data_IF_822334920134
#
_entry.id   IF_822334920134
#
_cell.length_a   1.000
_cell.length_b   1.000
_cell.length_c   1.000
_cell.angle_alpha   90.00
_cell.angle_beta   90.00
_cell.angle_gamma   90.00
#
_symmetry.space_group_name_H-M   'P 1'
#
loop_
_entity.id
_entity.type
_entity.pdbx_description
1 polymer ?
#
# COMPACT_ATOMS: atom_id res chain seq x y z
N UNK A 1 56.64 -3.62 18.55
CA UNK A 1 56.54 -3.36 16.92
C UNK A 1 56.34 -1.83 16.74
N UNK A 2 57.12 -0.95 16.27
CA UNK A 2 56.99 0.19 15.81
C UNK A 2 57.90 0.27 14.45
N UNK A 3 57.35 0.31 13.21
CA UNK A 3 57.76 0.62 12.01
C UNK A 3 58.11 1.69 11.51
N UNK A 4 58.21 2.79 11.45
CA UNK A 4 59.03 3.87 10.37
C UNK A 4 57.50 3.80 9.04
N UNK A 5 57.21 4.83 9.18
CA UNK A 5 56.17 4.95 8.27
C UNK A 5 57.47 6.76 7.47
N UNK A 6 58.26 6.32 7.34
CA UNK A 6 58.75 7.63 6.64
C UNK A 6 58.33 7.92 5.45
N UNK A 7 57.81 9.06 5.07
CA UNK A 7 57.65 9.97 3.86
C UNK A 7 56.36 11.23 3.50
N UNK A 8 55.47 10.98 4.73
CA UNK A 8 54.24 12.52 4.89
C UNK A 8 54.78 13.11 6.17
N UNK A 9 55.08 14.10 5.84
CA UNK A 9 54.94 15.16 7.09
C UNK A 9 54.15 15.58 6.79
N UNK A 10 53.04 15.77 7.93
CA UNK A 10 51.78 16.08 8.17
C UNK A 10 51.94 17.84 8.73
N UNK A 11 52.57 18.68 7.61
CA UNK A 11 52.67 20.16 8.12
C UNK A 11 51.15 21.25 7.87
N UNK A 12 51.24 21.70 9.65
CA UNK A 12 50.40 22.27 9.55
C UNK A 12 50.67 23.87 9.52
N UNK A 13 50.65 24.03 8.30
CA UNK A 13 51.26 25.57 7.33
C UNK A 13 52.67 24.79 6.48
N UNK A 14 52.47 24.42 5.43
CA UNK A 14 53.67 24.31 4.66
C UNK A 14 53.93 25.46 4.30
N UNK A 15 55.35 26.05 5.02
CA UNK A 15 56.14 27.34 4.73
C UNK A 15 56.81 26.86 3.68
N UNK A 16 57.12 26.87 2.41
CA UNK A 16 57.74 26.92 1.12
C UNK A 16 57.69 26.08 0.26
N UNK A 17 56.87 25.30 0.22
CA UNK A 17 57.01 23.87 -0.81
C UNK A 17 55.67 23.29 -1.39
N UNK A 18 54.52 24.16 -0.92
CA UNK A 18 52.73 23.67 -1.24
C UNK A 18 52.36 25.45 -2.25
N UNK A 19 52.79 25.97 -2.08
CA UNK A 19 52.12 27.18 -2.43
C UNK A 19 52.36 27.96 -4.38
N UNK A 20 51.98 28.12 -5.25
CA UNK A 20 52.03 28.41 -6.60
C UNK A 20 51.27 26.98 -7.69
N UNK A 21 50.99 26.56 -7.11
CA UNK A 21 49.84 25.11 -8.04
C UNK A 21 49.29 25.96 -9.21
N UNK A 22 49.59 25.55 -10.47
CA UNK A 22 48.93 25.59 -11.76
C UNK A 22 47.11 25.44 -10.97
N UNK A 23 46.69 26.84 -11.23
CA UNK A 23 45.15 26.78 -11.04
C UNK A 23 44.84 25.94 -9.54
N UNK A 24 45.43 26.96 -8.16
CA UNK A 24 45.56 26.37 -7.26
C UNK A 24 43.95 26.93 -6.56
N UNK A 25 43.53 27.76 -7.67
CA UNK A 25 42.26 28.52 -7.18
C UNK A 25 40.96 27.27 -7.16
N UNK A 26 41.43 26.18 -8.00
CA UNK A 26 40.04 25.72 -8.36
C UNK A 26 40.18 24.53 -7.83
N UNK A 27 41.38 23.73 -6.92
CA UNK A 27 41.51 22.89 -5.83
C UNK A 27 41.34 23.04 -4.89
N UNK A 28 41.92 24.40 -4.09
CA UNK A 28 42.11 25.07 -2.72
C UNK A 28 41.45 25.97 -2.28
N UNK A 29 40.78 26.90 -3.22
CA UNK A 29 39.68 27.83 -2.40
C UNK A 29 38.65 27.44 -2.56
N UNK A 30 37.49 27.63 -2.14
CA UNK A 30 36.38 27.87 -1.84
C UNK A 30 35.11 28.35 -2.94
N UNK A 31 34.05 27.83 -3.06
CA UNK A 31 33.12 28.38 -4.03
C UNK A 31 32.17 29.09 -3.25
N UNK A 32 31.62 28.85 -1.88
CA UNK A 32 31.26 29.18 -1.26
C UNK A 32 31.41 29.57 0.15
N UNK A 33 30.68 30.43 1.40
CA UNK A 33 30.50 30.63 2.65
C UNK A 33 30.27 29.31 3.35
N UNK A 34 29.51 28.66 3.29
CA UNK A 34 28.92 27.56 3.91
C UNK A 34 30.35 26.49 3.72
N UNK A 35 30.70 26.12 2.83
CA UNK A 35 31.95 25.12 2.44
C UNK A 35 33.17 25.77 3.50
N UNK A 36 33.72 27.02 3.01
CA UNK A 36 34.26 27.59 4.00
C UNK A 36 34.39 27.43 4.96
N UNK A 37 33.41 27.72 5.75
CA UNK A 37 32.66 27.77 7.15
C UNK A 37 33.01 25.87 7.94
N UNK A 38 33.23 25.28 6.94
CA UNK A 38 33.38 23.32 6.86
C UNK A 38 34.66 23.16 6.48
N UNK A 39 35.46 23.96 6.91
CA UNK A 39 36.84 23.64 6.59
C UNK A 39 37.07 22.95 5.17
N UNK A 40 36.44 23.54 3.62
CA UNK A 40 36.34 22.90 2.59
C UNK A 40 35.96 21.43 2.51
N UNK A 41 35.00 20.75 3.76
CA UNK A 41 34.77 19.48 3.58
C UNK A 41 33.60 19.11 3.20
N UNK A 42 33.40 19.19 1.89
CA UNK A 42 32.20 19.10 1.02
C UNK A 42 31.98 18.26 -0.06
N UNK A 43 32.73 17.21 -0.28
CA UNK A 43 33.06 16.36 -1.48
C UNK A 43 31.62 14.97 -1.34
N UNK A 44 31.24 14.91 0.08
CA UNK A 44 30.25 14.17 0.67
C UNK A 44 29.21 14.95 0.33
N UNK A 45 29.09 16.12 0.56
CA UNK A 45 28.12 16.80 0.53
C UNK A 45 27.05 16.39 -0.42
N UNK A 46 25.54 16.69 -0.30
CA UNK A 46 24.46 16.37 -1.67
C UNK A 46 23.64 17.63 -1.29
N UNK A 47 22.65 17.94 -2.54
CA UNK A 47 21.31 18.78 -2.15
C UNK A 47 21.41 20.18 -2.33
N UNK A 48 22.59 20.84 -3.12
CA UNK A 48 22.71 22.12 -3.13
C UNK A 48 23.55 22.22 -4.14
N UNK A 49 23.44 23.40 -4.95
CA UNK A 49 23.52 24.02 -6.37
C UNK A 49 25.37 24.31 -6.77
N UNK A 50 25.74 24.18 -5.32
CA UNK A 50 27.23 25.03 -5.19
C UNK A 50 28.22 23.42 -4.83
N UNK A 51 27.17 22.13 -5.00
CA UNK A 51 28.41 20.75 -4.78
C UNK A 51 28.65 20.88 -5.79
N UNK A 52 28.79 20.91 -6.75
CA UNK A 52 29.22 20.74 -8.75
C UNK A 52 30.70 20.80 -8.47
N UNK A 53 31.26 22.61 -7.47
CA UNK A 53 32.23 22.51 -7.69
C UNK A 53 33.19 21.44 -6.85
N UNK A 54 32.84 20.82 -5.85
CA UNK A 54 33.73 19.99 -4.98
C UNK A 54 33.33 18.79 -5.76
N UNK A 55 32.33 17.94 -5.76
CA UNK A 55 31.29 16.63 -6.36
C UNK A 55 30.47 17.08 -7.24
N UNK A 56 30.09 16.61 -8.80
CA UNK A 56 29.17 16.99 -9.55
C UNK A 56 27.96 16.11 -9.27
N UNK A 57 28.29 14.47 -8.70
CA UNK A 57 26.96 14.20 -8.02
C UNK A 57 26.24 14.78 -7.01
N UNK A 58 26.98 15.64 -6.27
CA UNK A 58 26.39 16.21 -5.11
C UNK A 58 25.06 17.65 -5.43
N UNK A 59 24.76 17.44 -6.74
CA UNK A 59 23.63 18.54 -7.21
C UNK A 59 22.38 17.08 -7.07
N UNK A 60 22.55 16.38 -7.70
CA UNK A 60 21.56 15.07 -8.00
C UNK A 60 20.16 14.77 -6.92
N UNK A 61 20.68 15.75 -5.39
CA UNK A 61 19.06 15.75 -4.62
C UNK A 61 18.96 17.06 -4.49
N UNK A 62 19.30 17.93 -5.36
CA UNK A 62 18.41 19.26 -5.51
C UNK A 62 17.39 18.87 -5.84
N UNK A 63 16.58 19.27 -5.08
CA UNK A 63 15.19 19.68 -5.32
C UNK A 63 13.84 20.39 -6.17
N UNK A 64 14.79 21.46 -5.76
CA UNK A 64 14.71 22.85 -6.46
C UNK A 64 15.21 23.31 -7.75
N UNK A 65 14.74 24.52 -8.36
CA UNK A 65 15.96 25.38 -8.91
C UNK A 65 16.40 26.32 -8.20
N UNK A 66 17.69 25.99 -7.73
CA UNK A 66 18.61 26.83 -7.06
C UNK A 66 19.65 27.73 -7.64
N UNK A 67 19.46 29.13 -7.42
CA UNK A 67 20.43 30.04 -7.53
C UNK A 67 21.43 30.56 -6.68
N UNK A 68 22.61 30.42 -6.36
CA UNK A 68 23.42 30.83 -5.71
C UNK A 68 24.32 31.67 -5.97
N UNK A 69 24.79 32.50 -5.38
CA UNK A 69 26.35 33.83 -5.79
C UNK A 69 26.76 33.83 -4.13
N UNK A 70 27.88 34.07 -4.49
CA UNK A 70 29.42 34.07 -3.73
C UNK A 70 29.76 34.82 -4.00
N UNK A 71 30.58 36.17 -2.80
CA UNK A 71 32.11 36.89 -2.78
C UNK A 71 32.41 37.22 -2.03
N UNK A 72 34.18 37.26 -2.03
CA UNK A 72 34.62 37.17 -0.34
C UNK A 72 35.88 37.85 -1.87
N UNK A 73 36.52 38.91 -0.85
CA UNK A 73 37.66 40.02 -0.87
C UNK A 73 38.87 39.41 -0.16
N UNK A 74 39.80 39.09 -1.18
CA UNK A 74 41.26 37.98 -0.56
C UNK A 74 41.93 39.32 -0.45
N UNK A 75 43.23 38.24 -0.09
CA UNK A 75 44.63 39.37 -0.44
C UNK A 75 44.96 40.15 -1.32
N UNK A 76 45.14 41.43 -1.20
CA UNK A 76 45.69 42.40 -2.24
C UNK A 76 44.72 42.50 -3.09
N UNK A 77 43.24 43.05 -2.37
CA UNK A 77 42.41 43.33 -3.53
C UNK A 77 41.68 42.22 -4.21
N UNK A 78 42.22 40.54 -3.97
CA UNK A 78 41.67 39.73 -4.93
C UNK A 78 40.51 39.77 -4.94
N UNK A 79 39.70 39.63 -5.71
CA UNK A 79 38.01 39.60 -5.69
C UNK A 79 37.89 38.05 -6.18
N UNK A 80 37.06 37.11 -5.12
CA UNK A 80 36.17 36.04 -5.85
C UNK A 80 35.00 36.14 -5.92
N UNK A 81 34.56 35.90 -7.27
CA UNK A 81 33.25 35.76 -7.50
C UNK A 81 32.79 34.56 -7.97
N UNK A 82 31.41 33.65 -7.08
CA UNK A 82 31.07 32.93 -7.67
C UNK A 82 29.46 32.78 -7.58
N UNK A 83 29.30 31.92 -8.67
CA UNK A 83 28.03 31.92 -9.40
C UNK A 83 27.50 30.38 -9.75
N UNK A 84 26.67 29.65 -9.11
CA UNK A 84 26.21 28.13 -8.96
C UNK A 84 24.12 28.10 -9.08
N UNK A 85 24.14 27.43 -10.50
CA UNK A 85 22.82 27.44 -10.27
C UNK A 85 22.20 25.63 -10.73
N UNK A 86 21.40 25.11 -10.14
CA UNK A 86 21.13 24.11 -10.43
C UNK A 86 19.42 23.68 -10.62
N UNK A 87 19.06 22.58 -12.04
CA UNK A 87 17.87 22.33 -12.20
C UNK A 87 17.35 21.30 -12.44
N UNK A 88 16.44 20.86 -11.43
CA UNK A 88 16.10 19.27 -11.59
C UNK A 88 14.86 19.32 -13.05
N UNK A 89 15.66 18.57 -13.73
CA UNK A 89 15.05 17.92 -15.12
C UNK A 89 13.91 17.24 -14.79
N UNK A 90 14.18 16.35 -13.97
CA UNK A 90 13.17 15.28 -13.34
C UNK A 90 13.81 14.41 -12.12
N UNK A 91 12.98 13.48 -11.44
CA UNK A 91 13.39 12.78 -10.13
C UNK A 91 14.41 12.41 -10.54
N UNK A 92 14.73 11.96 -11.41
CA UNK A 92 16.31 11.50 -11.45
C UNK A 92 17.49 12.24 -12.05
N UNK A 93 17.84 13.22 -12.64
CA UNK A 93 18.53 13.92 -13.51
C UNK A 93 18.28 15.47 -13.12
N UNK A 94 19.55 15.96 -12.84
CA UNK A 94 19.72 17.03 -12.49
C UNK A 94 20.66 18.05 -13.23
N UNK A 95 20.56 19.16 -13.79
CA UNK A 95 21.52 19.61 -14.88
C UNK A 95 22.04 21.42 -13.53
N UNK A 96 23.07 21.41 -13.85
CA UNK A 96 23.82 22.39 -13.53
C UNK A 96 24.99 23.27 -14.20
N UNK A 97 25.03 24.81 -14.05
CA UNK A 97 25.96 25.64 -14.15
C UNK A 97 26.43 26.13 -13.11
N UNK A 98 27.72 26.28 -13.20
CA UNK A 98 28.81 27.24 -12.45
C UNK A 98 29.87 27.86 -12.82
N UNK A 99 30.25 28.61 -12.50
CA UNK A 99 31.39 29.59 -12.64
C UNK A 99 31.96 30.50 -11.74
N UNK A 100 33.25 30.27 -11.06
CA UNK A 100 33.98 30.81 -10.45
C UNK A 100 35.19 31.38 -10.96
N UNK A 101 35.47 32.98 -10.44
CA UNK A 101 35.87 33.77 -11.10
C UNK A 101 37.17 34.59 -9.99
N UNK A 102 38.15 34.45 -10.15
CA UNK A 102 39.10 35.16 -9.72
C UNK A 102 39.79 36.22 -10.41
N UNK A 103 39.98 37.15 -9.52
CA UNK A 103 40.31 38.66 -10.29
C UNK A 103 41.16 39.01 -9.57
N UNK A 104 42.34 39.66 -9.62
CA UNK A 104 43.55 40.03 -8.75
C UNK A 104 42.95 41.91 -8.90
N UNK A 105 44.11 42.45 -7.87
CA UNK A 105 43.76 44.06 -7.62
C UNK A 105 44.78 44.71 -8.88
N UNK A 106 44.57 45.77 -9.40
CA UNK A 106 45.22 46.79 -10.04
C UNK A 106 46.86 46.37 -9.86
N UNK A 107 47.38 45.75 -11.01
CA UNK A 107 49.07 46.08 -10.87
C UNK A 107 49.90 47.19 -12.40
N UNK A 108 50.39 47.89 -11.64
CA UNK A 108 51.03 49.04 -12.44
C UNK A 108 51.88 48.29 -13.68
N UNK A 109 52.01 48.54 -15.34
CA UNK A 109 52.57 47.93 -15.96
C UNK A 109 53.82 48.97 -15.90
N UNK A 110 55.11 48.01 -15.87
CA UNK A 110 56.56 48.36 -15.82
C UNK A 110 57.11 48.08 -16.99
N UNK A 111 58.31 48.68 -17.86
CA UNK A 111 59.03 48.13 -18.51
C UNK A 111 60.27 47.55 -17.57
N UNK A 112 61.43 46.91 -18.34
CA UNK A 112 62.30 46.54 -17.84
C UNK A 112 63.28 47.05 -16.68
N UNK A 113 63.03 48.39 -17.07
CA UNK A 113 63.85 49.09 -15.69
C UNK A 113 63.11 49.72 -14.77
N UNK A 114 61.64 49.53 -14.64
CA UNK A 114 60.72 49.56 -13.66
C UNK A 114 60.05 50.78 -13.51
N UNK A 115 60.12 51.66 -15.10
CA UNK A 115 59.25 52.47 -15.55
C UNK A 115 57.81 52.48 -15.91
N UNK A 116 57.03 52.87 -14.89
CA UNK A 116 55.66 52.59 -15.82
C UNK A 116 55.25 53.54 -16.42
N UNK A 117 54.36 52.33 -17.56
CA UNK A 117 54.16 52.72 -18.94
C UNK A 117 52.56 53.27 -19.04
N UNK A 118 52.14 54.18 -17.71
CA UNK A 118 51.21 55.03 -17.64
C UNK A 118 49.45 54.20 -17.82
N UNK A 119 50.11 52.72 -17.52
CA UNK A 119 48.25 52.28 -17.30
C UNK A 119 48.71 50.85 -16.48
N UNK A 120 47.49 50.60 -15.66
CA UNK A 120 47.71 49.23 -14.84
C UNK A 120 46.85 48.37 -15.69
N UNK A 121 47.08 47.11 -15.46
CA UNK A 121 46.53 45.49 -15.56
C UNK A 121 45.85 44.84 -14.61
N UNK A 122 44.80 43.82 -14.91
CA UNK A 122 44.72 43.13 -14.21
C UNK A 122 45.14 41.47 -14.26
N UNK A 123 44.95 40.69 -13.56
CA UNK A 123 44.84 38.92 -13.76
C UNK A 123 43.68 38.52 -13.86
N UNK A 124 42.55 37.84 -14.52
CA UNK A 124 41.07 37.64 -14.47
C UNK A 124 41.09 35.66 -14.95
N UNK A 125 40.98 34.83 -13.78
CA UNK A 125 40.84 33.49 -14.04
C UNK A 125 39.33 33.53 -13.96
N UNK A 126 38.77 32.66 -14.75
CA UNK A 126 37.64 31.87 -14.64
C UNK A 126 37.71 30.35 -15.10
N UNK A 127 36.52 29.70 -14.00
CA UNK A 127 36.22 28.16 -14.33
C UNK A 127 35.15 28.27 -14.54
N UNK A 128 34.53 27.53 -15.39
CA UNK A 128 32.96 27.18 -15.48
C UNK A 128 32.80 25.61 -16.11
N UNK A 129 31.15 25.38 -15.27
CA UNK A 129 31.58 24.48 -15.17
C UNK A 129 29.67 24.15 -15.92
N UNK A 130 30.09 23.00 -17.03
CA UNK A 130 28.63 22.01 -17.12
C UNK A 130 28.36 21.14 -16.29
N UNK A 131 27.20 20.65 -15.84
CA UNK A 131 27.18 19.55 -14.41
C UNK A 131 25.93 18.90 -15.08
N UNK A 132 26.39 17.54 -15.22
CA UNK A 132 24.79 16.89 -15.20
C UNK A 132 25.10 15.73 -14.13
N UNK A 133 24.18 15.18 -13.23
CA UNK A 133 24.25 14.67 -12.29
C UNK A 133 22.42 13.41 -12.70
N UNK A 134 23.15 12.34 -11.88
CA UNK A 134 21.81 11.20 -12.32
C UNK A 134 21.86 10.65 -10.86
N UNK A 135 20.23 10.17 -10.41
CA UNK A 135 20.67 9.56 -9.38
C UNK A 135 20.60 7.72 -10.12
N UNK A 136 21.49 7.21 -9.23
CA UNK A 136 21.11 5.80 -10.00
C UNK A 136 20.45 4.79 -9.28
N UNK A 137 20.17 5.21 -7.85
CA UNK A 137 19.18 4.41 -6.94
C UNK A 137 19.09 5.39 -5.54
N UNK A 138 18.49 4.93 -4.45
CA UNK A 138 17.85 5.27 -3.71
C UNK A 138 18.80 6.18 -2.85
N UNK A 139 20.02 5.28 -2.87
CA UNK A 139 21.70 5.74 -2.18
C UNK A 139 22.54 5.82 -2.86
N UNK A 140 22.30 6.22 -4.22
CA UNK A 140 23.77 6.21 -5.00
C UNK A 140 23.56 7.16 -6.03
N UNK A 141 24.35 8.02 -6.30
CA UNK A 141 24.51 9.51 -7.23
C UNK A 141 25.80 10.02 -7.93
N UNK A 142 25.42 9.76 -8.86
CA UNK A 142 26.61 9.67 -9.92
C UNK A 142 26.38 11.27 -11.02
N UNK A 143 27.70 12.14 -11.28
CA UNK A 143 27.53 13.05 -11.99
C UNK A 143 29.31 13.61 -12.99
N UNK A 144 29.14 14.37 -13.67
CA UNK A 144 30.21 14.68 -14.66
C UNK A 144 29.81 16.22 -14.85
N UNK A 145 31.30 16.96 -14.83
CA UNK A 145 31.43 18.13 -15.56
C UNK A 145 32.00 17.84 -16.40
N UNK A 146 31.68 19.23 -17.35
CA UNK A 146 32.48 19.53 -18.37
C UNK A 146 33.23 20.99 -18.06
N UNK A 147 34.38 20.91 -17.93
CA UNK A 147 34.88 22.35 -16.87
C UNK A 147 35.49 22.78 -18.45
N UNK A 148 35.50 24.67 -18.17
CA UNK A 148 36.14 25.58 -19.49
C UNK A 148 37.17 26.23 -18.34
N UNK A 149 38.36 26.41 -18.65
CA UNK A 149 39.30 27.18 -17.47
C UNK A 149 40.22 27.92 -18.72
N UNK A 150 40.30 29.29 -17.65
CA UNK A 150 41.02 30.54 -18.97
C UNK A 150 41.65 31.07 -18.05
N UNK A 151 42.06 32.02 -18.19
CA UNK A 151 43.07 33.06 -17.47
C UNK A 151 43.36 34.39 -18.97
N UNK A 152 43.45 35.25 -18.42
CA UNK A 152 43.54 36.92 -18.92
C UNK A 152 44.66 37.27 -18.09
N UNK A 153 45.45 37.79 -18.57
CA UNK A 153 46.69 38.61 -17.96
C UNK A 153 47.20 39.61 -18.84
N UNK A 154 46.34 41.15 -18.28
CA UNK A 154 47.02 42.09 -19.82
C UNK A 154 46.53 42.00 -20.74
N UNK A 155 47.08 41.85 -21.87
CA UNK A 155 46.72 41.40 -23.15
C UNK A 155 46.59 40.37 -24.06
N UNK A 156 47.47 39.11 -22.49
CA UNK A 156 47.50 37.36 -23.00
C UNK A 156 46.31 36.91 -22.38
N UNK A 157 45.75 36.27 -23.53
CA UNK A 157 44.71 35.14 -23.22
C UNK A 157 45.35 33.58 -23.26
N UNK A 158 44.85 32.72 -21.76
CA UNK A 158 45.24 31.44 -22.23
C UNK A 158 43.77 30.82 -22.00
N UNK A 159 43.17 29.55 -22.83
CA UNK A 159 42.40 28.67 -22.09
C UNK A 159 42.61 27.13 -22.14
N UNK A 160 42.00 26.31 -21.54
CA UNK A 160 42.33 24.84 -21.31
C UNK A 160 40.24 24.08 -21.16
N UNK A 161 40.59 22.58 -21.31
CA UNK A 161 39.71 22.41 -21.03
C UNK A 161 39.41 20.89 -20.04
N UNK A 162 38.64 20.43 -19.11
CA UNK A 162 38.69 19.39 -18.49
C UNK A 162 37.66 17.95 -18.44
N UNK A 163 37.20 17.40 -17.81
CA UNK A 163 36.04 16.82 -16.97
C UNK A 163 36.41 16.14 -15.77
N UNK A 164 35.39 16.57 -15.11
CA UNK A 164 35.11 15.80 -13.39
C UNK A 164 34.29 14.68 -13.91
N UNK A 165 34.59 13.28 -12.59
CA UNK A 165 33.66 12.61 -12.66
C UNK A 165 33.48 12.09 -11.10
N UNK A 166 32.16 12.03 -10.41
CA UNK A 166 32.16 12.26 -8.95
C UNK A 166 31.33 11.07 -9.26
N UNK A 167 30.67 10.50 -7.68
CA UNK A 167 30.23 9.39 -6.83
C UNK A 167 29.74 10.03 -5.51
N UNK A 168 28.42 9.87 -5.28
CA UNK A 168 28.37 9.96 -3.82
C UNK A 168 27.25 8.67 -3.50
N UNK A 169 27.53 7.83 -2.25
CA UNK A 169 26.92 7.01 -1.55
C UNK A 169 26.26 7.38 -0.19
N UNK A 170 25.00 7.55 -0.28
CA UNK A 170 24.28 7.18 1.26
C UNK A 170 24.67 5.86 1.94
N UNK A 171 25.18 5.40 2.69
CA UNK A 171 25.36 4.25 3.28
C UNK A 171 24.71 3.79 4.12
N UNK A 172 23.64 4.61 5.35
CA UNK A 172 22.65 4.97 5.93
C UNK A 172 21.53 6.47 5.60
N UNK A 173 21.18 6.80 6.74
CA UNK A 173 20.03 8.08 6.40
C UNK A 173 20.90 8.97 6.95
N UNK A 174 22.10 8.43 7.65
CA UNK A 174 23.12 9.64 8.24
C UNK A 174 24.42 10.18 8.11
N UNK A 175 24.80 8.73 7.17
CA UNK A 175 26.16 8.40 6.35
C UNK A 175 26.09 8.64 4.90
N UNK A 176 26.82 9.30 4.69
CA UNK A 176 27.30 9.68 3.02
C UNK A 176 28.79 9.68 3.14
N UNK A 177 29.03 8.70 2.01
CA UNK A 177 30.59 9.07 1.26
C UNK A 177 30.33 9.74 -0.08
N UNK A 178 31.60 10.36 -0.52
CA UNK A 178 31.91 10.88 -1.54
C UNK A 178 33.21 10.83 -2.20
N UNK A 179 32.70 10.31 -3.46
CA UNK A 179 34.84 10.32 -4.17
C UNK A 179 34.09 11.26 -5.73
N UNK A 180 35.94 11.84 -5.97
CA UNK A 180 35.59 12.68 -7.12
C UNK A 180 36.75 12.65 -7.69
N UNK A 181 36.94 12.35 -9.05
CA UNK A 181 38.01 12.41 -9.99
C UNK A 181 37.98 13.50 -10.63
N UNK A 182 38.97 14.67 -10.21
CA UNK A 182 38.99 16.21 -11.28
C UNK A 182 39.80 16.37 -11.62
N UNK A 183 39.80 16.64 -12.79
CA UNK A 183 40.55 16.98 -14.01
C UNK A 183 41.11 15.83 -14.88
N UNK A 184 40.19 14.87 -14.67
CA UNK A 184 40.81 13.95 -15.52
C UNK A 184 41.60 14.08 -16.84
N UNK A 185 41.14 15.19 -18.02
CA UNK A 185 42.21 15.45 -18.78
C UNK A 185 42.83 16.83 -18.25
N UNK A 186 44.25 16.75 -18.13
CA UNK A 186 44.97 17.65 -17.75
C UNK A 186 44.57 18.85 -18.60
N UNK A 187 44.74 19.70 -17.05
CA UNK A 187 44.04 21.43 -17.68
C UNK A 187 45.76 21.70 -18.15
N UNK A 188 45.83 22.55 -19.34
CA UNK A 188 47.22 22.98 -19.59
C UNK A 188 47.12 24.50 -20.22
N UNK A 189 47.74 25.37 -19.81
CA UNK A 189 47.60 26.94 -20.58
C UNK A 189 48.46 27.32 -20.35
N UNK A 190 49.73 27.67 -21.38
CA UNK A 190 50.74 28.11 -21.77
C UNK A 190 51.96 27.35 -20.81
N UNK A 191 52.81 27.54 -20.05
CA UNK A 191 53.96 26.61 -19.23
C UNK A 191 53.18 25.75 -18.18
N UNK A 192 52.11 26.13 -17.09
CA UNK A 192 51.08 25.87 -16.56
C UNK A 192 50.41 24.61 -16.67
N UNK A 193 50.47 23.34 -16.22
CA UNK A 193 49.40 22.66 -16.59
C UNK A 193 48.84 21.77 -14.80
N UNK A 194 47.64 21.60 -14.96
CA UNK A 194 47.03 21.53 -13.34
C UNK A 194 46.83 19.34 -13.83
N UNK A 195 47.30 18.51 -13.16
CA UNK A 195 47.18 17.25 -13.09
C UNK A 195 45.75 16.56 -12.62
N UNK A 196 45.51 15.24 -12.77
CA UNK A 196 44.54 14.65 -11.75
C UNK A 196 44.62 15.11 -10.33
N UNK A 197 42.81 15.17 -9.87
CA UNK A 197 42.55 15.63 -8.47
C UNK A 197 42.14 14.44 -7.98
N UNK A 198 42.41 13.34 -6.81
CA UNK A 198 41.68 12.86 -5.96
C UNK A 198 40.76 13.65 -5.08
N UNK A 199 39.55 13.39 -4.66
CA UNK A 199 38.55 14.09 -3.57
C UNK A 199 38.38 13.17 -3.07
N UNK A 200 37.71 12.41 -1.73
CA UNK A 200 37.40 11.54 -0.88
C UNK A 200 37.04 12.44 0.13
N UNK A 201 35.69 12.32 0.76
CA UNK A 201 34.56 13.05 1.68
C UNK A 201 34.01 11.63 2.46
N UNK A 202 33.48 12.21 3.89
CA UNK A 202 32.73 11.51 4.65
C UNK A 202 31.81 12.45 5.04
N UNK A 203 30.34 12.79 5.34
CA UNK A 203 29.68 13.16 5.92
C UNK A 203 28.48 12.27 6.78
N UNK A 204 28.44 12.81 8.30
CA UNK A 204 28.10 12.26 9.07
C UNK A 204 26.68 12.88 10.00
N UNK A 205 25.61 12.62 10.08
CA UNK A 205 24.39 12.93 10.54
C UNK A 205 24.25 12.95 12.51
N UNK A 206 24.41 13.42 13.19
CA UNK A 206 24.41 13.00 14.54
C UNK A 206 23.22 13.77 15.19
N UNK A 207 22.67 13.59 15.99
CA UNK A 207 21.50 14.10 16.91
C UNK A 207 20.21 14.40 16.08
N UNK A 208 19.39 13.60 15.20
CA UNK A 208 18.09 13.71 14.31
C UNK A 208 18.63 14.85 13.74
N UNK A 209 19.80 14.43 13.11
CA UNK A 209 20.11 15.99 11.60
C UNK A 209 20.35 17.54 12.52
N UNK A 210 20.70 17.22 14.07
CA UNK A 210 21.17 18.80 14.37
C UNK A 210 22.60 18.92 14.00
N UNK A 211 23.44 17.81 14.03
CA UNK A 211 24.67 18.24 14.02
C UNK A 211 25.13 17.35 13.43
N UNK A 212 26.09 17.81 12.20
CA UNK A 212 26.40 17.46 10.91
C UNK A 212 28.24 17.09 11.28
N UNK A 213 28.68 16.48 10.93
CA UNK A 213 30.27 15.94 10.48
C UNK A 213 30.89 16.08 9.72
N UNK A 214 31.80 16.69 9.04
CA UNK A 214 32.33 16.58 7.59
C UNK A 214 34.06 16.09 7.87
N UNK A 215 34.12 15.32 7.00
CA UNK A 215 36.16 15.18 6.50
C UNK A 215 36.61 14.61 5.13
N UNK A 216 36.69 15.54 4.45
CA UNK A 216 37.42 15.42 3.59
C UNK A 216 39.22 15.37 3.08
N UNK A 217 39.46 14.35 2.25
CA UNK A 217 41.21 14.17 2.15
C UNK A 217 41.23 14.66 0.32
N UNK A 218 42.24 15.23 -0.13
CA UNK A 218 42.17 15.33 -1.28
C UNK A 218 44.10 14.96 -1.82
N UNK A 219 44.24 14.30 -2.83
CA UNK A 219 45.67 14.15 -3.41
C UNK A 219 45.36 15.03 -4.81
N UNK A 220 46.23 15.71 -4.68
CA UNK A 220 46.13 16.85 -5.54
C UNK A 220 47.49 16.78 -6.69
N UNK A 221 47.25 16.96 -8.45
CA UNK A 221 48.38 17.15 -9.29
C UNK A 221 48.83 15.76 -9.44
N UNK A 222 48.17 14.50 -9.67
CA UNK A 222 48.81 13.43 -9.34
C UNK A 222 48.97 13.13 -11.18
N UNK A 223 50.33 12.17 -11.21
CA UNK A 223 51.01 11.65 -12.69
C UNK A 223 51.38 12.93 -12.89
N UNK A 224 51.99 13.87 -12.42
CA UNK A 224 53.15 15.09 -13.23
C UNK A 224 54.18 15.01 -12.96
N UNK A 225 55.14 14.91 -13.72
CA UNK A 225 56.68 14.20 -13.44
C UNK A 225 57.67 15.24 -12.55
N UNK A 226 57.19 16.62 -12.36
CA UNK A 226 58.32 17.65 -12.20
C UNK A 226 57.43 18.35 -11.08
N UNK A 227 56.44 18.11 -10.32
CA UNK A 227 55.51 18.61 -9.27
C UNK A 227 55.03 17.50 -7.95
N UNK A 228 55.25 17.71 -6.71
CA UNK A 228 55.21 16.48 -5.55
C UNK A 228 53.70 16.29 -5.86
N UNK A 229 53.32 15.57 -5.86
CA UNK A 229 51.46 15.63 -5.14
C UNK A 229 50.86 16.15 -4.07
N UNK A 230 50.40 16.83 -3.99
CA UNK A 230 50.14 17.48 -2.42
C UNK A 230 48.77 16.35 -2.29
N UNK A 231 48.64 16.43 -0.55
CA UNK A 231 47.91 16.30 0.38
C UNK A 231 46.73 17.38 0.72
N UNK A 232 45.89 17.70 0.53
CA UNK A 232 45.25 18.38 1.47
C UNK A 232 43.98 17.90 2.44
N UNK A 233 43.73 17.96 3.21
CA UNK A 233 42.42 17.64 4.08
C UNK A 233 41.54 19.13 4.67
N UNK A 234 40.54 18.47 5.38
CA UNK A 234 39.30 19.79 5.51
C UNK A 234 38.47 18.55 6.75
N UNK A 235 37.73 19.52 8.02
CA UNK A 235 36.84 19.09 8.66
C UNK A 235 36.03 20.20 8.90
N UNK A 236 35.17 19.81 9.70
CA UNK A 236 33.80 20.56 9.75
C UNK A 236 32.72 20.08 10.37
N UNK A 237 32.68 20.93 11.12
CA UNK A 237 30.99 20.65 12.27
C UNK A 237 30.23 21.64 11.84
N UNK A 238 28.66 21.09 11.32
CA UNK A 238 27.59 22.10 11.35
C UNK A 238 25.97 21.93 12.69
N UNK A 239 25.83 22.99 13.31
CA UNK A 239 25.04 22.83 14.06
C UNK A 239 23.81 23.30 14.23
N UNK A 240 22.65 23.26 14.25
CA UNK A 240 21.23 23.78 13.91
C UNK A 240 20.76 23.92 15.19
N UNK A 241 20.85 25.32 15.99
CA UNK A 241 20.53 26.14 16.66
C UNK A 241 19.08 25.96 16.58
N UNK A 242 18.13 26.18 15.67
CA UNK A 242 16.93 26.45 15.53
C UNK A 242 16.79 26.29 14.21
N UNK A 243 15.35 25.75 13.98
CA UNK A 243 15.08 25.56 12.20
C UNK A 243 15.77 26.41 10.89
N UNK A 244 15.75 27.92 11.38
CA UNK A 244 16.45 28.73 10.55
C UNK A 244 18.30 28.98 11.02
N UNK A 245 18.45 28.88 11.41
CA UNK A 245 20.12 29.41 12.57
C UNK A 245 20.84 28.31 12.44
N UNK A 246 21.69 27.99 11.61
CA UNK A 246 22.96 26.95 11.92
C UNK A 246 24.26 27.93 12.18
N UNK A 247 25.25 27.52 12.84
CA UNK A 247 26.50 27.50 13.33
C UNK A 247 27.49 26.67 12.69
N UNK A 248 28.64 26.68 11.90
CA UNK A 248 29.52 26.25 11.45
C UNK A 248 31.26 26.53 12.33
N UNK A 249 31.32 25.56 12.36
CA UNK A 249 32.80 25.10 12.38
C UNK A 249 34.31 24.41 11.70
N UNK A 250 35.09 24.85 11.01
CA UNK A 250 35.98 24.20 10.40
C UNK A 250 37.32 24.28 10.32
N UNK A 251 37.85 23.34 9.96
CA UNK A 251 39.60 23.68 10.14
C UNK A 251 40.03 22.94 8.80
N UNK A 252 41.37 23.33 8.14
CA UNK A 252 41.77 22.52 7.23
C UNK A 252 43.30 22.97 7.00
N UNK A 253 43.67 22.17 5.88
CA UNK A 253 45.50 22.88 5.70
C UNK A 253 45.99 24.02 5.93
N UNK A 254 44.99 25.09 6.03
CA UNK A 254 45.08 26.25 5.67
C UNK A 254 44.77 27.43 6.59
N UNK A 255 43.15 27.26 7.28
CA UNK A 255 42.86 28.36 7.58
C UNK A 255 41.99 27.31 8.77
N UNK A 256 41.75 28.34 9.71
CA UNK A 256 40.60 27.73 10.69
C UNK A 256 39.48 28.60 10.38
N UNK A 257 38.36 27.82 10.47
CA UNK A 257 37.04 28.97 9.87
C UNK A 257 35.50 28.80 10.60
N UNK A 258 34.81 29.85 10.69
CA UNK A 258 33.54 30.40 11.48
C UNK A 258 32.34 30.51 10.61
N UNK A 259 31.48 30.05 10.64
CA UNK A 259 30.76 30.39 10.13
C UNK A 259 29.03 30.42 10.52
N UNK A 260 27.79 31.56 10.12
CA UNK A 260 26.72 31.32 10.72
C UNK A 260 25.87 31.19 9.16
N UNK A 261 24.66 30.57 8.96
CA UNK A 261 24.03 30.04 8.24
C UNK A 261 21.92 30.38 8.87
N UNK A 262 21.68 31.18 8.08
CA UNK A 262 20.51 31.45 7.87
C UNK A 262 19.56 30.99 7.04
N UNK A 263 18.79 29.66 7.15
CA UNK A 263 18.03 29.07 6.19
C UNK A 263 16.49 29.32 6.28
N UNK A 264 16.36 30.23 4.88
CA UNK A 264 14.79 30.11 5.39
C UNK A 264 14.06 29.40 4.14
N UNK A 265 12.72 29.47 4.21
CA UNK A 265 12.16 28.65 3.10
C UNK A 265 12.74 28.78 1.19
N UNK A 266 12.53 30.16 0.54
CA UNK A 266 13.13 30.41 -0.42
C UNK A 266 14.62 30.78 -0.47
N UNK A 267 15.33 31.09 0.59
CA UNK A 267 16.40 31.60 0.70
C UNK A 267 17.45 31.55 1.60
N UNK A 268 19.05 31.25 1.60
CA UNK A 268 19.82 31.27 2.39
C UNK A 268 20.65 32.31 2.36
N UNK A 269 21.45 32.41 3.52
CA UNK A 269 22.37 33.39 3.69
C UNK A 269 23.30 32.96 4.68
N UNK A 270 24.47 32.75 4.00
CA UNK A 270 25.94 31.95 4.59
C UNK A 270 26.89 33.38 5.01
N UNK A 271 27.41 33.13 5.84
CA UNK A 271 28.45 33.97 6.12
C UNK A 271 29.69 33.08 6.76
N UNK A 272 30.84 33.22 6.46
CA UNK A 272 31.97 32.61 6.90
C UNK A 272 33.30 33.76 6.85
N UNK A 273 33.91 33.38 8.06
CA UNK A 273 35.04 34.48 8.53
C UNK A 273 36.32 33.02 8.31
N UNK A 274 37.19 32.80 7.89
CA UNK A 274 38.43 32.11 7.52
C UNK A 274 39.61 33.12 8.04
N UNK A 275 40.23 32.60 9.44
CA UNK A 275 41.55 32.88 10.48
C UNK A 275 42.49 32.22 9.16
N UNK A 276 43.28 33.13 8.45
CA UNK A 276 44.83 32.84 7.69
C UNK A 276 45.64 33.13 8.40
N UNK A 277 47.19 33.11 8.34
CA UNK A 277 48.29 33.93 8.92
C UNK A 277 48.26 34.98 8.26
N UNK A 278 47.77 35.24 7.00
CA UNK A 278 48.63 36.65 6.47
C UNK A 278 47.13 37.52 6.68
N UNK A 279 46.08 37.17 6.87
CA UNK A 279 44.92 38.07 7.59
C UNK A 279 43.39 37.11 7.67
N UNK A 280 42.07 37.63 7.83
CA UNK A 280 41.45 37.07 7.97
C UNK A 280 40.41 37.18 6.95
N UNK A 281 39.90 36.72 6.57
CA UNK A 281 39.12 36.76 5.21
C UNK A 281 37.18 36.31 4.84
N UNK A 282 36.59 36.96 4.82
CA UNK A 282 35.04 36.96 5.04
C UNK A 282 34.56 36.85 3.66
N UNK A 283 33.89 35.84 3.70
CA UNK A 283 32.54 35.48 2.58
C UNK A 283 31.73 35.15 2.68
N UNK A 284 30.27 35.34 1.57
CA UNK A 284 28.74 35.80 1.98
C UNK A 284 28.98 35.66 0.63
N UNK A 285 27.69 34.36 0.82
CA UNK A 285 26.59 33.57 0.12
C UNK A 285 24.98 34.02 0.50
N UNK A 286 24.51 33.99 -0.93
CA UNK A 286 23.07 33.98 -1.41
C UNK A 286 22.55 32.76 -1.96
N UNK A 287 21.94 31.85 -1.55
CA UNK A 287 21.29 30.95 -2.35
C UNK A 287 19.56 31.29 -2.48
N UNK A 288 19.13 31.16 -3.81
CA UNK A 288 17.43 31.64 -3.73
C UNK A 288 17.23 30.51 -4.59
N UNK A 289 15.84 29.87 -4.41
CA UNK A 289 15.35 28.65 -4.73
C UNK A 289 13.70 28.90 -4.99
N UNK A 290 13.82 28.73 -6.16
CA UNK A 290 12.77 28.96 -6.81
C UNK A 290 11.73 27.84 -8.12
N UNK A 291 10.77 27.75 -8.60
CA UNK A 291 10.04 26.74 -9.63
C UNK A 291 9.31 25.78 -8.51
N UNK A 292 8.41 24.85 -9.76
CA UNK A 292 7.61 24.18 -9.24
C UNK A 292 7.60 22.68 -9.91
N UNK A 293 8.97 22.32 -8.59
CA UNK A 293 9.18 20.80 -8.64
C UNK A 293 8.24 19.70 -7.25
N UNK A 294 7.69 18.96 -7.62
CA UNK A 294 7.02 18.51 -6.40
C UNK A 294 7.79 18.53 -5.32
N UNK A 295 7.56 19.17 -4.27
CA UNK A 295 8.17 18.72 -3.16
C UNK A 295 8.44 17.30 -2.52
N UNK A 296 9.78 16.72 -1.49
CA UNK A 296 9.97 15.54 -1.72
C UNK A 296 8.40 15.28 -0.82
N UNK A 297 8.11 16.39 0.06
CA UNK A 297 7.21 16.26 1.21
C UNK A 297 5.37 16.06 0.08
N UNK A 298 5.52 16.43 -1.18
CA UNK A 298 4.49 16.48 -2.03
C UNK A 298 4.56 14.63 -2.60
N UNK A 299 5.50 14.09 -2.84
CA UNK A 299 5.88 12.76 -3.27
C UNK A 299 5.34 11.68 -2.15
N UNK A 300 6.00 12.19 -1.07
CA UNK A 300 5.16 11.43 0.08
C UNK A 300 4.54 11.87 0.18
N UNK A 301 3.37 12.50 0.16
CA UNK A 301 1.81 13.21 0.50
C UNK A 301 1.44 12.11 -0.29
N UNK A 302 1.02 12.51 -1.97
CA UNK A 302 0.94 11.62 -2.78
C UNK A 302 1.09 10.12 -2.83
N UNK A 303 2.31 9.93 -2.32
CA UNK A 303 2.59 8.27 -1.80
C UNK A 303 1.57 7.75 -0.55
N UNK A 304 1.54 8.49 0.56
CA UNK A 304 0.35 8.54 1.63
C UNK A 304 -0.82 8.20 1.28
N UNK A 305 -1.17 9.33 0.61
CA UNK A 305 -2.78 9.93 -0.38
C UNK A 305 -2.93 8.48 -0.87
N UNK A 306 -2.49 8.20 -2.02
CA UNK A 306 -2.44 6.90 -3.00
C UNK A 306 -2.50 5.36 -1.96
N UNK A 307 -1.58 5.25 -0.78
CA UNK A 307 -2.24 4.42 0.28
C UNK A 307 -3.34 4.66 1.66
N UNK A 308 -3.52 5.74 1.23
CA UNK A 308 -4.91 6.02 1.98
C UNK A 308 -6.17 5.61 1.28
N UNK A 309 -6.16 5.58 -0.20
CA UNK A 309 -7.06 5.58 -1.22
C UNK A 309 -7.34 4.13 -0.90
N UNK A 310 -5.82 3.52 -1.31
CA UNK A 310 -6.16 2.14 -1.65
C UNK A 310 -6.78 1.47 -0.33
N UNK A 311 -6.10 1.91 1.13
CA UNK A 311 -6.49 1.67 2.33
C UNK A 311 -8.63 1.72 2.54
N UNK A 312 -8.86 2.77 1.82
CA UNK A 312 -10.36 3.54 2.21
C UNK A 312 -11.24 2.47 1.05
N UNK A 313 -10.96 2.02 -0.26
CA UNK A 313 -10.97 1.11 -1.24
C UNK A 313 -10.79 -0.26 -0.43
N UNK A 314 -10.32 -0.97 0.15
CA UNK A 314 -10.47 -1.96 0.87
C UNK A 314 -11.36 -2.08 1.75
N UNK A 315 -11.52 -0.92 2.54
CA UNK A 315 -12.58 -0.94 3.71
C UNK A 315 -13.75 -0.97 3.47
N UNK A 316 -13.70 -0.23 2.32
CA UNK A 316 -15.59 0.27 1.39
C UNK A 316 -15.87 -1.36 1.11
N UNK A 317 -14.89 -2.33 0.17
CA UNK A 317 -15.18 -3.47 -0.34
C UNK A 317 -15.48 -4.50 0.87
N UNK A 318 -14.61 -4.70 1.99
CA UNK A 318 -14.87 -5.64 2.85
C UNK A 318 -16.18 -4.69 3.85
N UNK A 319 -16.90 -3.39 3.72
CA UNK A 319 -17.87 -3.02 4.59
C UNK A 319 -19.14 -3.79 3.54
N UNK A 320 -18.84 -3.41 2.30
CA UNK A 320 -19.85 -4.30 1.17
C UNK A 320 -20.84 -5.44 1.62
N UNK A 321 -19.15 -6.50 1.65
CA UNK A 321 -19.30 -7.43 1.32
C UNK A 321 -19.95 -7.78 3.11
N UNK A 322 -19.89 -7.20 4.26
CA UNK A 322 -20.29 -7.63 5.46
C UNK A 322 -22.04 -7.30 5.29
N UNK A 323 -21.98 -6.14 4.73
CA UNK A 323 -23.48 -5.41 4.85
C UNK A 323 -24.28 -6.24 3.96
N UNK A 324 -23.97 -7.51 2.52
CA UNK A 324 -24.33 -7.95 1.71
C UNK A 324 -24.60 -9.26 2.62
N UNK A 325 -23.96 -10.07 3.54
CA UNK A 325 -23.53 -10.45 4.40
C UNK A 325 -25.00 -10.67 5.39
N UNK A 326 -24.75 -9.75 6.00
CA UNK A 326 -26.07 -9.71 6.92
C UNK A 326 -27.00 -9.11 6.21
N UNK A 327 -27.25 -8.61 5.50
CA UNK A 327 -28.86 -8.50 4.77
C UNK A 327 -29.14 -9.85 4.52
N UNK A 328 -28.20 -10.91 3.70
CA UNK A 328 -28.84 -12.16 3.60
C UNK A 328 -28.90 -13.30 4.65
N UNK A 329 -28.36 -12.70 5.93
CA UNK A 329 -28.74 -12.99 7.06
C UNK A 329 -30.31 -12.83 7.59
N UNK A 330 -30.22 -11.59 7.71
CA UNK A 330 -31.61 -10.99 7.75
C UNK A 330 -32.85 -11.54 7.41
N UNK A 331 -32.35 -11.57 5.69
CA UNK A 331 -33.43 -12.36 4.74
C UNK A 331 -33.84 -14.27 5.53
N UNK A 332 -32.46 -14.64 5.96
CA UNK A 332 -33.13 -15.98 6.16
C UNK A 332 -33.11 -16.14 7.58
N UNK A 333 -33.54 -15.40 8.99
CA UNK A 333 -33.92 -15.41 10.10
C UNK A 333 -35.42 -14.74 9.83
N UNK A 334 -35.98 -14.03 8.82
CA UNK A 334 -37.07 -13.68 8.38
C UNK A 334 -37.69 -15.05 8.39
N UNK A 335 -37.06 -15.57 7.04
CA UNK A 335 -37.82 -16.48 6.28
C UNK A 335 -38.30 -18.02 7.28
N UNK A 336 -36.94 -18.38 8.12
CA UNK A 336 -37.33 -19.42 9.54
C UNK A 336 -38.51 -18.56 10.36
N UNK A 337 -38.14 -17.38 11.20
CA UNK A 337 -39.22 -16.97 11.62
C UNK A 337 -40.71 -17.22 11.11
N UNK A 338 -40.66 -16.34 9.72
CA UNK A 338 -41.92 -16.54 9.39
C UNK A 338 -42.39 -18.48 9.13
N UNK A 339 -41.57 -19.14 9.24
CA UNK A 339 -42.24 -21.07 9.04
C UNK A 339 -42.31 -20.92 10.12
N UNK A 340 -41.95 -20.88 11.18
CA UNK A 340 -41.94 -21.33 12.74
C UNK A 340 -43.61 -20.05 12.96
N UNK A 341 -43.54 -19.75 12.82
CA UNK A 341 -45.08 -18.76 12.91
C UNK A 341 -46.43 -19.34 12.24
N UNK A 342 -46.04 -19.93 10.94
CA UNK A 342 -46.79 -20.78 10.23
C UNK A 342 -47.15 -21.99 10.68
N UNK A 343 -46.07 -22.68 10.93
CA UNK A 343 -46.26 -23.92 11.86
C UNK A 343 -46.63 -23.70 13.08
N UNK A 344 -46.85 -23.38 13.71
CA UNK A 344 -47.56 -22.85 14.89
C UNK A 344 -49.13 -22.77 14.64
N UNK A 345 -49.45 -21.89 14.11
CA UNK A 345 -50.76 -21.42 13.90
C UNK A 345 -51.11 -22.39 13.12
N UNK A 346 -50.71 -23.13 12.24
CA UNK A 346 -51.07 -24.74 11.52
C UNK A 346 -51.07 -25.85 12.88
N UNK A 347 -50.41 -26.08 13.97
CA UNK A 347 -50.47 -27.02 15.05
C UNK A 347 -51.76 -26.33 16.17
N UNK A 348 -51.86 -25.36 16.49
CA UNK A 348 -53.04 -24.37 16.72
C UNK A 348 -54.65 -24.55 16.58
N UNK A 349 -54.42 -24.08 14.89
CA UNK A 349 -55.54 -24.87 14.42
C UNK A 349 -55.52 -26.36 13.82
N UNK A 350 -55.40 -27.38 14.04
CA UNK A 350 -55.20 -28.33 14.12
C UNK A 350 -55.54 -29.09 15.09
N UNK A 351 -55.18 -28.87 16.58
CA UNK A 351 -55.32 -29.03 18.21
C UNK A 351 -56.95 -28.60 18.43
N UNK A 352 -57.36 -27.15 17.69
CA UNK A 352 -58.44 -26.58 17.59
C UNK A 352 -59.69 -27.49 17.08
N UNK A 353 -59.25 -28.97 15.90
CA UNK A 353 -60.02 -29.04 14.96
C UNK A 353 -60.72 -28.60 13.85
N UNK A 354 -59.94 -27.15 13.39
CA UNK A 354 -59.91 -26.43 12.33
C UNK A 354 -59.25 -26.80 11.29
N UNK A 355 -59.22 -28.12 10.25
CA UNK A 355 -58.35 -28.78 10.05
C UNK A 355 -58.33 -28.45 8.85
N UNK A 356 -59.11 -27.67 7.74
CA UNK A 356 -59.14 -27.27 6.38
C UNK A 356 -58.51 -25.52 6.72
N UNK A 357 -58.04 -25.07 8.02
CA UNK A 357 -57.54 -23.98 8.05
C UNK A 357 -56.33 -23.98 8.46
N UNK A 358 -55.77 -25.33 9.06
CA UNK A 358 -54.39 -25.81 9.54
C UNK A 358 -53.79 -26.36 7.62
N UNK A 359 -54.61 -27.07 7.10
CA UNK A 359 -53.99 -27.15 5.58
C UNK A 359 -53.62 -25.97 4.87
N UNK A 360 -54.32 -24.91 4.63
CA UNK A 360 -54.51 -24.09 3.93
C UNK A 360 -52.62 -23.19 4.24
N UNK A 361 -52.57 -23.22 5.97
CA UNK A 361 -51.28 -22.73 6.16
C UNK A 361 -50.12 -23.60 5.45
N UNK A 362 -50.41 -24.97 5.80
CA UNK A 362 -49.41 -25.29 5.26
C UNK A 362 -49.19 -25.57 3.93
N UNK A 363 -50.26 -26.06 3.08
CA UNK A 363 -49.78 -25.84 1.76
C UNK A 363 -49.04 -24.18 1.36
N UNK A 364 -49.39 -22.77 2.14
CA UNK A 364 -48.46 -21.97 1.93
C UNK A 364 -47.27 -21.53 1.96
N UNK A 365 -47.08 -23.02 3.06
CA UNK A 365 -45.32 -23.07 3.76
C UNK A 365 -44.95 -23.78 2.95
N UNK A 366 -45.82 -25.09 2.71
CA UNK A 366 -44.94 -26.08 1.47
C UNK A 366 -44.41 -25.11 0.36
N UNK A 367 -45.48 -24.54 -0.52
CA UNK A 367 -44.66 -23.81 -1.66
C UNK A 367 -43.69 -22.82 -1.35
N UNK A 368 -43.57 -22.81 -0.55
CA UNK A 368 -42.06 -21.72 -0.38
C UNK A 368 -41.04 -22.34 0.29
N UNK A 369 -41.41 -23.89 1.14
CA UNK A 369 -40.52 -24.94 1.38
C UNK A 369 -40.72 -25.51 1.45
N UNK A 370 -40.27 -26.56 0.06
CA UNK A 370 -41.44 -27.70 -0.57
C UNK A 370 -40.67 -29.00 0.15
N UNK A 371 -39.38 -28.89 1.07
CA UNK A 371 -38.55 -29.90 2.02
C UNK A 371 -38.94 -29.62 3.32
N UNK A 372 -39.77 -28.79 3.99
CA UNK A 372 -40.11 -28.77 5.51
C UNK A 372 -40.24 -30.20 5.98
N UNK A 373 -39.90 -30.79 6.70
CA UNK A 373 -40.05 -31.87 7.34
C UNK A 373 -41.15 -31.96 8.53
N UNK A 374 -41.26 -30.93 9.08
CA UNK A 374 -42.41 -30.73 10.30
C UNK A 374 -43.73 -30.67 9.66
N UNK A 375 -43.64 -29.30 8.31
CA UNK A 375 -44.76 -29.28 7.97
C UNK A 375 -45.45 -30.53 6.99
N UNK A 376 -44.49 -31.49 6.36
CA UNK A 376 -45.35 -32.79 5.38
C UNK A 376 -45.37 -33.67 7.04
N UNK A 377 -45.08 -34.02 7.81
CA UNK A 377 -45.33 -34.38 8.90
C UNK A 377 -46.88 -34.09 9.19
N UNK A 378 -47.12 -32.82 9.71
CA UNK A 378 -48.41 -32.30 9.94
C UNK A 378 -49.16 -32.35 9.20
N UNK A 379 -49.30 -32.31 7.53
CA UNK A 379 -50.17 -32.50 6.94
C UNK A 379 -50.64 -33.99 6.75
N UNK A 380 -49.76 -35.12 6.36
CA UNK A 380 -50.14 -36.49 6.69
C UNK A 380 -50.61 -36.51 8.25
N UNK A 381 -50.75 -35.71 9.64
CA UNK A 381 -51.78 -36.12 10.18
C UNK A 381 -52.62 -35.79 10.22
N UNK A 382 -53.16 -34.59 9.88
CA UNK A 382 -54.37 -33.94 9.27
C UNK A 382 -54.96 -34.88 8.44
N UNK A 383 -54.49 -35.01 7.58
CA UNK A 383 -55.05 -36.08 6.10
C UNK A 383 -55.91 -37.42 6.74
N UNK A 384 -54.90 -38.21 7.65
CA UNK A 384 -55.28 -39.37 8.62
C UNK A 384 -56.46 -39.36 8.90
N UNK A 385 -56.42 -38.15 10.16
CA UNK A 385 -57.19 -37.76 10.75
C UNK A 385 -58.67 -37.35 9.89
N UNK A 386 -58.30 -36.63 8.83
CA UNK A 386 -59.81 -36.08 8.17
C UNK A 386 -60.18 -37.85 7.66
N UNK A 387 -59.57 -38.62 6.85
CA UNK A 387 -59.68 -39.80 6.25
C UNK A 387 -60.69 -40.69 7.44
N UNK A 388 -60.32 -40.57 8.89
CA UNK A 388 -60.58 -41.38 9.99
C UNK A 388 -62.05 -40.92 10.27
N UNK A 389 -62.46 -39.41 10.04
CA UNK A 389 -63.26 -38.48 10.63
C UNK A 389 -64.50 -38.94 9.33
N UNK A 390 -64.03 -38.76 8.21
CA UNK A 390 -64.83 -39.35 6.97
C UNK A 390 -65.20 -40.53 6.64
N UNK A 391 -64.43 -41.91 7.48
CA UNK A 391 -65.13 -43.04 7.56
C UNK A 391 -66.32 -43.67 8.56
N UNK A 392 -66.31 -42.64 10.03
CA UNK A 392 -66.82 -42.61 10.73
C UNK A 392 -67.84 -42.09 10.46
N UNK A 393 -68.33 -40.86 9.54
CA UNK A 393 -69.70 -40.32 9.12
C UNK A 393 -70.30 -41.43 8.39
N UNK A 394 -69.87 -42.53 7.26
CA UNK A 394 -69.88 -42.83 6.13
C UNK A 394 -70.23 -43.97 7.23
N UNK A 395 -69.73 -44.48 8.02
CA UNK A 395 -70.37 -45.39 8.87
C UNK A 395 -71.89 -45.22 9.66
N UNK A 396 -71.70 -44.25 10.33
CA UNK A 396 -73.06 -44.02 10.36
C UNK A 396 -74.02 -43.82 9.32
N UNK A 397 -74.08 -43.19 8.61
CA UNK A 397 -74.66 -42.95 6.83
C UNK A 397 -75.31 -44.47 6.40
N UNK A 398 -74.12 -45.23 6.95
CA UNK A 398 -74.45 -47.15 6.27
C UNK A 398 -75.31 -47.95 7.01
N UNK A 399 -74.48 -47.43 8.24
CA UNK A 399 -75.58 -47.59 9.61
C UNK A 399 -77.27 -47.70 8.76
N UNK A 400 -77.47 -46.24 9.02
CA UNK A 400 -79.20 -45.68 8.77
C UNK A 400 -79.37 -45.91 7.99
N UNK A 401 -78.70 -46.06 6.56
CA UNK A 401 -79.21 -46.89 5.63
C UNK A 401 -79.99 -48.45 5.46
N UNK A 402 -78.90 -49.27 6.11
CA UNK A 402 -79.10 -50.63 6.61
C UNK A 402 -80.70 -50.82 7.59
N UNK A 403 -80.63 -49.97 8.68
CA UNK A 403 -81.73 -50.03 9.32
C UNK A 403 -83.18 -49.93 8.37
N UNK A 404 -82.99 -48.79 7.77
CA UNK A 404 -84.52 -48.20 7.10
C UNK A 404 -84.27 -49.70 5.83
N UNK A 405 -83.48 -50.98 5.98
CA UNK A 405 -83.78 -52.04 4.59
C UNK A 405 -83.47 -51.75 3.44
N UNK A 406 -82.41 -50.62 3.23
CA UNK A 406 -82.15 -50.04 2.07
C UNK A 406 -80.37 -50.13 1.38
N UNK A 407 -80.52 -51.65 1.78
CA UNK A 407 -79.40 -52.76 1.09
C UNK A 407 -78.05 -51.92 0.30
N UNK A 408 -79.01 -52.01 -0.71
CA UNK A 408 -77.57 -51.75 -1.97
C UNK A 408 -77.25 -50.35 -1.87
N UNK A 409 -77.60 -49.26 -1.30
CA UNK A 409 -77.17 -48.08 -0.69
C UNK A 409 -76.19 -47.98 0.27
N UNK A 410 -76.73 -49.19 1.18
CA UNK A 410 -75.62 -49.01 2.33
C UNK A 410 -74.33 -49.84 2.32
N UNK A 411 -74.51 -50.59 1.25
CA UNK A 411 -73.53 -51.40 0.92
C UNK A 411 -72.13 -50.29 -0.06
N UNK A 412 -72.75 -49.56 -1.07
CA UNK A 412 -72.56 -48.19 -1.42
C UNK A 412 -71.79 -47.39 -0.64
N UNK A 413 -72.34 -46.90 0.64
CA UNK A 413 -71.43 -46.41 1.52
C UNK A 413 -70.13 -47.30 2.40
N UNK A 414 -70.74 -48.11 2.40
CA UNK A 414 -69.66 -49.44 2.97
C UNK A 414 -68.30 -49.38 2.23
N UNK A 415 -68.99 -49.54 0.94
CA UNK A 415 -67.67 -49.32 -0.11
C UNK A 415 -66.38 -48.13 0.27
N UNK A 416 -67.64 -46.85 -0.12
CA UNK A 416 -66.68 -45.80 0.33
C UNK A 416 -65.48 -45.68 1.63
N UNK A 417 -66.30 -46.39 2.75
CA UNK A 417 -65.32 -46.49 3.82
C UNK A 417 -64.51 -47.36 3.51
N UNK A 418 -64.68 -48.66 3.08
CA UNK A 418 -63.07 -49.79 2.97
C UNK A 418 -61.99 -49.45 1.66
N UNK A 419 -62.93 -48.02 0.84
CA UNK A 419 -62.02 -47.79 0.19
C UNK A 419 -60.74 -46.78 1.08
N UNK A 420 -61.29 -45.98 1.89
CA UNK A 420 -60.43 -44.80 2.99
C UNK A 420 -59.77 -45.57 4.27
N UNK A 421 -60.26 -46.74 4.75
CA UNK A 421 -59.87 -47.76 5.65
C UNK A 421 -60.84 -48.89 5.17
N UNK A 422 -59.49 -49.59 5.31
CA UNK A 422 -59.91 -51.29 4.49
C UNK A 422 -59.56 -52.03 5.93
N UNK A 423 -59.00 -51.53 7.09
CA UNK A 423 -59.60 -52.13 8.62
C UNK A 423 -60.77 -51.70 8.56
N UNK A 424 -61.79 -51.13 8.92
CA UNK A 424 -62.70 -50.19 9.89
C UNK A 424 -63.73 -51.70 9.87
N UNK A 425 -63.67 -52.08 11.32
CA UNK A 425 -63.68 -53.27 11.88
C UNK A 425 -65.82 -53.45 11.29
N UNK A 426 -66.09 -51.83 11.72
CA UNK A 426 -67.48 -51.86 12.00
C UNK A 426 -67.88 -52.14 10.57
N UNK A 427 -67.41 -51.85 9.77
CA UNK A 427 -68.01 -51.28 8.47
C UNK A 427 -67.24 -52.68 7.52
N UNK A 428 -66.73 -53.88 7.51
CA UNK A 428 -66.44 -55.05 7.58
C UNK A 428 -67.41 -55.85 8.01
N UNK A 429 -67.68 -55.68 9.16
CA UNK A 429 -69.15 -56.63 9.49
C UNK A 429 -70.61 -56.27 8.77
N UNK A 430 -70.58 -55.11 8.58
CA UNK A 430 -71.73 -54.48 8.15
C UNK A 430 -71.94 -54.76 6.68
N UNK A 431 -70.69 -54.81 6.31
CA UNK A 431 -70.62 -55.55 4.57
C UNK A 431 -70.93 -56.79 4.45
N UNK A 432 -70.60 -57.79 5.57
CA UNK A 432 -71.29 -59.36 5.58
C UNK A 432 -72.53 -59.00 6.03
N UNK A 433 -73.19 -58.39 6.80
CA UNK A 433 -74.94 -58.47 7.25
C UNK A 433 -75.42 -57.69 5.92
N UNK A 434 -75.08 -57.05 5.30
CA UNK A 434 -75.71 -56.35 3.81
C UNK A 434 -75.76 -57.58 2.65
N UNK A 435 -74.83 -58.11 2.81
CA UNK A 435 -74.27 -59.27 1.29
C UNK A 435 -75.01 -60.05 2.01
N UNK A 436 -75.61 -60.84 3.02
CA UNK A 436 -76.25 -61.94 3.66
C UNK A 436 -77.98 -61.56 3.62
N UNK A 437 -78.18 -60.38 3.99
CA UNK A 437 -79.57 -59.44 3.18
C UNK A 437 -80.10 -59.66 2.16
N UNK A 438 -79.31 -59.00 1.12
CA UNK A 438 -79.49 -59.09 -0.10
C UNK A 438 -79.60 -60.34 -1.13
N UNK A 439 -78.64 -61.17 -0.38
CA UNK A 439 -78.79 -62.76 -0.91
C UNK A 439 -80.12 -63.35 -0.14
N UNK A 440 -80.52 -62.71 0.42
CA UNK A 440 -82.06 -63.29 1.46
C UNK A 440 -83.13 -62.81 0.04
N UNK A 441 -83.20 -61.24 0.07
CA UNK A 441 -84.13 -61.00 -0.85
C UNK A 441 -84.01 -61.87 -2.28
N UNK A 442 -82.78 -62.07 -3.13
CA UNK A 442 -83.00 -62.79 -3.58
C UNK A 442 -82.99 -64.21 -3.83
N UNK A 443 -83.86 -64.89 -2.23
CA UNK A 443 -83.95 -66.28 -2.43
C UNK A 443 -83.11 -66.84 -1.84
N UNK A 444 -81.64 -66.78 -2.03
CA UNK A 444 -80.17 -67.76 -2.32
C UNK A 444 -80.51 -67.99 -0.58
N UNK A 445 -80.56 -69.05 0.12
CA UNK A 445 -80.95 -69.00 1.08
C UNK A 445 -79.44 -69.89 1.52
N UNK A 446 -78.73 -71.13 1.04
CA UNK A 446 -77.84 -71.27 1.21
C UNK A 446 -76.39 -70.89 1.36
N UNK A 447 -76.29 -69.72 -0.09
CA UNK A 447 -75.54 -68.76 -0.06
C UNK A 447 -75.44 -67.63 1.27
N UNK A 448 -76.69 -67.01 1.35
CA UNK A 448 -76.78 -66.41 2.45
C UNK A 448 -76.08 -67.14 4.18
N UNK A 449 -76.38 -68.37 4.26
CA UNK A 449 -76.22 -68.78 5.32
C UNK A 449 -74.68 -68.82 5.47
N UNK A 450 -73.85 -69.47 4.30
CA UNK A 450 -72.44 -69.20 4.04
C UNK A 450 -71.85 -68.27 4.36
N UNK A 451 -72.41 -67.08 4.14
CA UNK A 451 -71.73 -65.70 4.19
C UNK A 451 -72.07 -64.96 5.98
N UNK A 452 -72.88 -65.75 6.54
CA UNK A 452 -73.40 -65.83 8.02
C UNK A 452 -72.62 -66.03 8.69
N UNK A 453 -71.96 -67.56 8.21
CA UNK A 453 -71.03 -68.50 9.08
C UNK A 453 -69.59 -67.75 9.00
N UNK A 454 -69.21 -67.10 8.19
CA UNK A 454 -68.13 -66.63 7.86
C UNK A 454 -68.13 -64.84 9.08
N UNK A 455 -69.32 -64.62 8.60
CA UNK A 455 -69.36 -63.21 9.55
C UNK A 455 -68.87 -63.98 11.41
N UNK A 456 -69.76 -64.94 11.64
CA UNK A 456 -69.47 -65.72 12.45
C UNK A 456 -68.12 -66.52 13.34
N UNK A 457 -67.11 -66.56 12.40
CA UNK A 457 -65.90 -66.62 12.33
C UNK A 457 -64.73 -65.20 12.66
N UNK A 458 -65.51 -64.47 12.34
CA UNK A 458 -64.75 -62.98 12.79
C UNK A 458 -65.71 -62.07 13.53
N UNK A 459 -66.83 -62.00 14.50
CA UNK A 459 -67.59 -62.04 14.73
C UNK A 459 -68.66 -63.13 15.83
N UNK A 460 -68.02 -64.20 16.37
CA UNK A 460 -68.93 -64.73 16.83
C UNK A 460 -70.33 -64.64 17.75
N UNK A 461 -70.08 -63.50 18.36
CA UNK A 461 -71.22 -62.81 19.36
C UNK A 461 -71.90 -61.69 18.52
N UNK A 462 -71.94 -62.07 17.42
CA UNK A 462 -73.39 -60.84 16.70
C UNK A 462 -74.56 -61.52 16.75
N UNK A 463 -75.03 -61.03 17.38
CA UNK A 463 -76.74 -61.19 17.94
C UNK A 463 -77.48 -61.34 16.38
N UNK A 464 -77.47 -60.36 15.16
CA UNK A 464 -78.08 -60.17 14.26
C UNK A 464 -77.36 -61.44 13.48
N UNK A 465 -76.83 -61.69 13.21
CA UNK A 465 -76.10 -62.56 12.51
C UNK A 465 -76.78 -63.79 12.75
N UNK A 466 -76.48 -64.44 14.22
CA UNK A 466 -77.22 -65.31 14.80
C UNK A 466 -78.25 -65.50 14.99
N UNK A 467 -79.11 -64.59 14.77
CA UNK A 467 -80.73 -64.08 14.30
C UNK A 467 -81.60 -64.53 13.26
N UNK A 468 -80.21 -64.12 11.80
CA UNK A 468 -81.06 -64.10 10.92
C UNK A 468 -80.59 -65.32 10.43
N UNK A 469 -79.62 -66.22 11.12
CA UNK A 469 -78.55 -67.83 10.60
C UNK A 469 -79.95 -68.58 10.98
N UNK A 470 -81.07 -68.34 12.33
CA UNK A 470 -82.13 -68.75 13.22
C UNK A 470 -83.55 -69.01 11.84
N UNK A 471 -83.43 -67.79 11.83
CA UNK A 471 -84.70 -67.53 10.46
C UNK A 471 -84.25 -68.26 9.57
N UNK A 472 -83.20 -68.61 8.71
CA UNK A 472 -82.39 -68.60 7.38
C UNK A 472 -82.75 -70.96 8.04
N UNK A 473 -82.22 -71.02 9.56
CA UNK A 473 -82.21 -72.48 8.99
C UNK A 473 -83.81 -72.95 9.54
N UNK A 474 -84.93 -72.40 9.75
CA UNK A 474 -85.93 -72.46 10.17
C UNK A 474 -86.31 -72.86 8.49
N UNK A 475 -86.24 -71.79 7.26
CA UNK A 475 -86.60 -71.48 6.67
C UNK A 475 -86.20 -72.88 5.41
N UNK A 476 -84.95 -73.07 5.97
CA UNK A 476 -84.21 -74.30 4.76
C UNK A 476 -84.56 -75.44 5.45
N UNK A 477 -85.46 -76.05 7.43
CA UNK A 477 -85.63 -77.00 7.66
C UNK A 477 -87.61 -77.10 7.01
N UNK A 478 -88.35 -76.23 6.86
CA UNK A 478 -89.42 -76.18 5.93
C UNK A 478 -89.23 -76.40 4.89
N UNK A 479 -88.42 -75.93 4.13
CA UNK A 479 -88.49 -76.62 2.94
C UNK A 479 -88.03 -77.79 2.21
N UNK A 480 -87.08 -78.61 3.35
CA UNK A 480 -87.08 -79.70 2.83
C UNK A 480 -85.72 -79.91 1.83
N UNK A 481 -85.04 -80.69 1.72
CA UNK A 481 -83.98 -81.01 0.58
C UNK A 481 -84.61 -80.73 -1.07
N UNK A 482 -85.06 -79.45 -1.57
CA UNK A 482 -85.36 -79.44 -2.97
C UNK A 482 -84.57 -78.38 -3.23
N UNK A 483 -83.77 -79.51 -4.37
CA UNK A 483 -82.88 -79.37 -5.83
C UNK A 483 -81.95 -78.09 -5.81
N UNK A 484 -80.82 -78.59 -6.19
CA UNK A 484 -79.72 -77.71 -6.99
C UNK A 484 -79.11 -76.24 -6.54
#
# INVERSE_FOLDING_TARGET
MVSSLHGYEFDYFPAGQTGGQPFEYLSDYTNNAQASALGNAFTAKNSRAVCSYWNPAGISEVNYTEFTVSNAVLFSQTQQNCISFAHPLNDDYVFGFSSLQLISGNALKTDSVGDSRGYTFNETQTASFITFSRKLNSKTYIGINFKVVSQAIDTVFGQGQSVDFGVIRNNTEETSYGLTVQNMVPITIGPDTAGINLKTGIENKFIKDRLNAFLDVSILNINKGTQSNLIRWGLGVEYKIIKQLWIRAGINSREVSAGLGINADKMDFDYSASFHPIDMVHRFSVSYRFGYTPTGQELLLKKKTEELYKRQASFLDERNQREESLKAEREKLKFEEWINIKLMLARENYEDGNYSAANQLLQELLQKDPDNVSAKELENEIEKKGQINYAAQKYLEAMDLYKQNRFDEAQDAVKKIIIVDKNHKGANILAYLIKAQLLLKEQKYLEAKNVLMELLGIDSSNSEALTLLKRIQAVIDIMGPAQQ
#
